data_IF_126858024259
#
_entry.id   IF_126858024259
#
_cell.length_a   1.000
_cell.length_b   1.000
_cell.length_c   1.000
_cell.angle_alpha   90.00
_cell.angle_beta   90.00
_cell.angle_gamma   90.00
#
_symmetry.space_group_name_H-M   'P 1'
#
loop_
_entity.id
_entity.type
_entity.pdbx_description
1 polymer ?
2 non-polymer ?
3 non-polymer ?
4 non-polymer ?
5 water ?
#
# COMPACT_ATOMS: atom_id res chain seq x y z
N UNK A 15 -28.73 -14.41 10.61
CA UNK A 15 -27.61 -13.45 10.58
C UNK A 15 -28.07 -12.02 10.36
N UNK A 16 -27.34 -11.05 10.89
CA UNK A 16 -27.64 -9.65 10.60
C UNK A 16 -27.29 -9.34 9.15
N UNK A 17 -28.05 -8.43 8.56
CA UNK A 17 -27.96 -8.11 7.15
C UNK A 17 -27.61 -6.65 6.98
N UNK A 18 -26.84 -6.34 5.94
CA UNK A 18 -26.47 -4.96 5.63
C UNK A 18 -26.63 -4.73 4.13
N UNK A 19 -27.53 -3.81 3.77
CA UNK A 19 -27.81 -3.47 2.37
C UNK A 19 -28.08 -4.73 1.54
N UNK A 20 -28.97 -5.58 2.05
CA UNK A 20 -29.34 -6.79 1.34
C UNK A 20 -28.21 -7.78 1.19
N UNK A 21 -27.28 -7.81 2.15
CA UNK A 21 -26.16 -8.74 2.12
C UNK A 21 -25.99 -9.33 3.52
N UNK A 22 -25.72 -10.63 3.58
CA UNK A 22 -25.38 -11.24 4.85
C UNK A 22 -24.10 -10.61 5.37
N UNK A 23 -24.08 -10.29 6.67
CA UNK A 23 -22.88 -9.78 7.34
C UNK A 23 -22.90 -10.45 8.73
N UNK A 24 -22.43 -11.69 8.76
CA UNK A 24 -22.74 -12.66 9.82
C UNK A 24 -21.61 -12.67 10.86
N UNK A 25 -21.69 -11.73 11.80
CA UNK A 25 -20.62 -11.49 12.76
C UNK A 25 -21.07 -11.65 14.21
N UNK A 26 -22.35 -11.87 14.46
CA UNK A 26 -22.86 -11.93 15.82
C UNK A 26 -22.61 -13.25 16.51
N UNK A 27 -22.89 -13.31 17.83
CA UNK A 27 -23.46 -12.24 18.64
C UNK A 27 -22.46 -11.27 19.28
N UNK A 28 -21.15 -11.54 19.15
CA UNK A 28 -20.16 -10.65 19.77
C UNK A 28 -20.25 -9.24 19.21
N UNK A 29 -20.48 -9.12 17.90
CA UNK A 29 -20.41 -7.84 17.20
C UNK A 29 -21.81 -7.46 16.72
N UNK A 30 -22.30 -6.30 17.18
CA UNK A 30 -23.66 -5.86 16.94
C UNK A 30 -23.67 -4.40 16.51
N UNK A 31 -24.86 -3.90 16.17
CA UNK A 31 -25.11 -2.50 15.82
C UNK A 31 -24.19 -2.05 14.69
N UNK A 32 -24.51 -2.55 13.50
CA UNK A 32 -23.64 -2.44 12.33
C UNK A 32 -23.95 -1.18 11.52
N UNK A 33 -22.91 -0.58 10.96
CA UNK A 33 -23.04 0.56 10.05
C UNK A 33 -22.09 0.37 8.88
N UNK A 34 -22.60 0.61 7.67
CA UNK A 34 -21.77 0.59 6.47
C UNK A 34 -20.77 1.75 6.50
N UNK A 35 -19.49 1.46 6.25
CA UNK A 35 -18.48 2.50 6.21
C UNK A 35 -17.59 2.44 4.99
N UNK A 36 -17.70 1.41 4.15
CA UNK A 36 -16.86 1.44 2.96
C UNK A 36 -16.77 0.08 2.31
N UNK A 37 -15.69 -0.12 1.55
CA UNK A 37 -15.53 -1.29 0.70
C UNK A 37 -14.10 -1.81 0.75
N UNK A 38 -13.98 -3.13 0.85
CA UNK A 38 -12.74 -3.82 0.59
C UNK A 38 -12.71 -4.37 -0.82
N UNK A 39 -11.76 -5.27 -1.06
CA UNK A 39 -11.61 -5.81 -2.40
C UNK A 39 -12.64 -6.90 -2.70
N UNK A 40 -13.06 -7.65 -1.69
CA UNK A 40 -13.96 -8.78 -1.91
C UNK A 40 -15.17 -8.71 -0.98
N UNK A 41 -15.55 -7.51 -0.58
CA UNK A 41 -16.69 -7.34 0.31
C UNK A 41 -16.67 -5.98 0.95
N UNK A 42 -17.75 -5.71 1.69
CA UNK A 42 -17.95 -4.42 2.31
C UNK A 42 -17.27 -4.34 3.67
N UNK A 43 -17.05 -3.11 4.13
CA UNK A 43 -16.49 -2.82 5.43
C UNK A 43 -17.58 -2.16 6.28
N UNK A 44 -17.73 -2.62 7.52
CA UNK A 44 -18.72 -2.07 8.44
C UNK A 44 -18.05 -1.74 9.77
N UNK A 45 -18.67 -0.81 10.48
CA UNK A 45 -18.35 -0.63 11.90
C UNK A 45 -19.34 -1.43 12.73
N UNK A 46 -18.91 -1.77 13.95
CA UNK A 46 -19.72 -2.61 14.81
C UNK A 46 -19.28 -2.42 16.25
N UNK A 47 -20.17 -2.76 17.19
CA UNK A 47 -19.87 -2.71 18.61
C UNK A 47 -19.38 -4.07 19.08
N UNK A 48 -18.20 -4.08 19.69
CA UNK A 48 -17.60 -5.31 20.23
C UNK A 48 -18.08 -5.46 21.67
N UNK A 49 -18.98 -6.43 21.89
CA UNK A 49 -19.62 -6.58 23.19
C UNK A 49 -18.68 -7.14 24.25
N UNK A 50 -17.53 -7.69 23.86
CA UNK A 50 -16.55 -8.17 24.84
C UNK A 50 -15.63 -7.04 25.30
N UNK A 51 -14.97 -6.38 24.36
CA UNK A 51 -14.03 -5.32 24.68
C UNK A 51 -14.69 -3.94 24.82
N UNK A 52 -16.01 -3.85 24.61
CA UNK A 52 -16.79 -2.66 24.91
C UNK A 52 -16.29 -1.44 24.13
N UNK A 53 -16.05 -1.63 22.83
CA UNK A 53 -15.58 -0.57 21.96
C UNK A 53 -16.07 -0.89 20.55
N UNK A 54 -16.23 0.13 19.72
CA UNK A 54 -16.58 -0.14 18.33
C UNK A 54 -15.34 -0.47 17.53
N UNK A 55 -15.54 -1.30 16.50
CA UNK A 55 -14.45 -1.83 15.68
C UNK A 55 -14.85 -1.72 14.21
N UNK A 56 -13.89 -2.02 13.34
CA UNK A 56 -14.14 -2.14 11.91
C UNK A 56 -14.07 -3.61 11.52
N UNK A 57 -14.94 -4.02 10.60
CA UNK A 57 -15.02 -5.40 10.13
C UNK A 57 -15.09 -5.41 8.61
N UNK A 58 -14.19 -6.18 7.99
CA UNK A 58 -14.14 -6.34 6.54
C UNK A 58 -14.64 -7.73 6.15
N UNK A 59 -15.65 -7.78 5.28
CA UNK A 59 -16.14 -9.04 4.76
C UNK A 59 -15.35 -9.43 3.50
N UNK A 60 -14.99 -10.71 3.43
CA UNK A 60 -14.21 -11.25 2.31
C UNK A 60 -14.91 -12.49 1.78
N UNK A 61 -15.05 -12.59 0.46
CA UNK A 61 -15.70 -13.72 -0.20
C UNK A 61 -14.82 -14.19 -1.35
N UNK A 62 -13.74 -14.91 -1.06
CA UNK A 62 -12.73 -15.16 -2.09
C UNK A 62 -12.76 -16.55 -2.72
N UNK A 63 -13.62 -17.43 -2.22
CA UNK A 63 -13.37 -18.86 -2.40
C UNK A 63 -13.72 -19.39 -3.78
N UNK A 64 -14.38 -18.60 -4.62
CA UNK A 64 -14.70 -19.05 -5.97
C UNK A 64 -13.56 -18.82 -6.96
N UNK A 65 -12.54 -18.05 -6.58
CA UNK A 65 -11.47 -17.65 -7.49
C UNK A 65 -10.09 -17.82 -6.85
N UNK A 66 -9.20 -18.49 -7.58
CA UNK A 66 -7.83 -18.73 -7.12
C UNK A 66 -7.12 -17.45 -6.74
N UNK A 67 -7.21 -16.42 -7.59
CA UNK A 67 -6.47 -15.19 -7.33
C UNK A 67 -6.97 -14.50 -6.06
N UNK A 68 -8.28 -14.57 -5.82
CA UNK A 68 -8.83 -13.95 -4.62
C UNK A 68 -8.31 -14.66 -3.37
N UNK A 69 -8.29 -15.99 -3.40
CA UNK A 69 -7.76 -16.76 -2.28
C UNK A 69 -6.29 -16.45 -2.05
N UNK A 70 -5.52 -16.24 -3.12
CA UNK A 70 -4.13 -15.85 -2.97
C UNK A 70 -4.00 -14.54 -2.22
N UNK A 71 -4.73 -13.51 -2.67
CA UNK A 71 -4.66 -12.19 -2.06
C UNK A 71 -5.12 -12.25 -0.59
N UNK A 72 -6.13 -13.09 -0.31
CA UNK A 72 -6.63 -13.21 1.06
C UNK A 72 -5.63 -13.91 1.96
N UNK A 73 -5.07 -15.04 1.51
CA UNK A 73 -4.13 -15.79 2.33
C UNK A 73 -2.87 -14.99 2.59
N UNK A 74 -2.39 -14.28 1.56
CA UNK A 74 -1.16 -13.51 1.71
C UNK A 74 -1.29 -12.45 2.79
N UNK A 75 -2.40 -11.69 2.75
CA UNK A 75 -2.60 -10.64 3.75
C UNK A 75 -2.71 -11.22 5.15
N UNK A 76 -3.46 -12.31 5.32
CA UNK A 76 -3.63 -12.89 6.64
C UNK A 76 -2.30 -13.37 7.20
N UNK A 77 -1.49 -14.04 6.38
CA UNK A 77 -0.18 -14.50 6.86
C UNK A 77 0.70 -13.32 7.27
N UNK A 78 0.70 -12.24 6.48
CA UNK A 78 1.56 -11.10 6.79
C UNK A 78 1.13 -10.45 8.09
N UNK A 79 -0.18 -10.15 8.21
CA UNK A 79 -0.65 -9.35 9.34
C UNK A 79 -0.64 -10.12 10.65
N UNK A 80 -0.73 -11.45 10.59
CA UNK A 80 -0.64 -12.21 11.83
C UNK A 80 0.79 -12.27 12.36
N UNK A 81 1.79 -12.00 11.51
CA UNK A 81 3.16 -11.94 12.02
C UNK A 81 3.56 -10.51 12.37
N UNK A 82 3.12 -9.53 11.59
CA UNK A 82 3.48 -8.14 11.85
C UNK A 82 2.86 -7.63 13.15
N UNK A 83 3.62 -6.80 13.87
CA UNK A 83 3.11 -6.03 15.01
C UNK A 83 3.78 -4.67 14.98
N UNK A 84 3.05 -3.62 14.64
CA UNK A 84 3.66 -2.30 14.54
C UNK A 84 2.58 -1.22 14.69
N UNK A 85 2.95 -0.10 15.33
CA UNK A 85 1.97 0.94 15.65
C UNK A 85 1.37 1.57 14.39
N UNK A 86 2.10 1.61 13.28
CA UNK A 86 1.63 2.25 12.06
C UNK A 86 1.16 1.25 11.02
N UNK A 87 0.78 0.05 11.46
CA UNK A 87 0.21 -0.98 10.61
C UNK A 87 -1.01 -1.51 11.34
N UNK A 88 -2.17 -1.48 10.68
CA UNK A 88 -3.37 -1.89 11.39
C UNK A 88 -3.43 -3.41 11.41
N UNK A 89 -3.58 -3.97 12.60
CA UNK A 89 -3.48 -5.40 12.77
C UNK A 89 -4.81 -6.11 12.70
N UNK A 90 -4.77 -7.41 12.93
CA UNK A 90 -5.95 -8.25 12.98
C UNK A 90 -6.28 -8.57 14.44
N UNK A 91 -7.44 -8.10 14.90
CA UNK A 91 -7.89 -8.36 16.26
C UNK A 91 -8.66 -9.67 16.38
N UNK A 92 -9.36 -10.06 15.33
CA UNK A 92 -10.23 -11.23 15.34
C UNK A 92 -10.50 -11.61 13.90
N UNK A 93 -10.76 -12.89 13.67
CA UNK A 93 -11.23 -13.39 12.37
C UNK A 93 -12.43 -14.29 12.62
N UNK A 94 -13.51 -14.04 11.88
CA UNK A 94 -14.77 -14.74 12.04
C UNK A 94 -15.01 -15.60 10.80
N UNK A 95 -15.27 -16.88 11.00
CA UNK A 95 -15.72 -17.74 9.92
C UNK A 95 -16.39 -18.97 10.52
N UNK A 96 -16.98 -19.78 9.64
CA UNK A 96 -17.73 -20.95 10.07
C UNK A 96 -16.81 -21.98 10.71
N UNK A 97 -17.34 -22.88 11.54
CA UNK A 97 -16.47 -23.86 12.22
C UNK A 97 -15.92 -24.95 11.31
N UNK A 98 -16.44 -25.12 10.09
CA UNK A 98 -15.96 -26.16 9.18
C UNK A 98 -15.73 -25.59 7.80
N UNK A 99 -14.87 -26.28 7.04
CA UNK A 99 -14.55 -25.83 5.69
C UNK A 99 -15.79 -25.89 4.81
N UNK A 100 -16.63 -26.92 4.99
CA UNK A 100 -17.86 -27.05 4.21
C UNK A 100 -18.77 -25.85 4.40
N UNK A 101 -18.86 -25.33 5.62
CA UNK A 101 -19.79 -24.26 5.95
C UNK A 101 -19.18 -22.88 5.77
N UNK A 102 -17.89 -22.79 5.44
CA UNK A 102 -17.22 -21.50 5.36
C UNK A 102 -17.42 -20.93 3.95
N UNK A 103 -18.23 -19.87 3.85
CA UNK A 103 -18.45 -19.18 2.59
C UNK A 103 -17.78 -17.82 2.55
N UNK A 104 -17.64 -17.18 3.71
CA UNK A 104 -17.06 -15.85 3.82
C UNK A 104 -16.12 -15.85 5.01
N UNK A 105 -15.25 -14.84 5.07
CA UNK A 105 -14.38 -14.61 6.20
C UNK A 105 -14.44 -13.13 6.55
N UNK A 106 -14.52 -12.83 7.85
CA UNK A 106 -14.58 -11.46 8.33
C UNK A 106 -13.35 -11.17 9.17
N UNK A 107 -12.68 -10.06 8.88
CA UNK A 107 -11.48 -9.62 9.59
C UNK A 107 -11.84 -8.39 10.42
N UNK A 108 -11.59 -8.48 11.73
CA UNK A 108 -11.93 -7.42 12.68
C UNK A 108 -10.65 -6.66 13.01
N UNK A 109 -10.74 -5.32 12.97
CA UNK A 109 -9.57 -4.46 13.12
C UNK A 109 -9.99 -3.20 13.89
N UNK A 110 -9.00 -2.43 14.32
CA UNK A 110 -9.27 -1.17 15.02
C UNK A 110 -10.14 -0.26 14.17
N UNK A 111 -11.07 0.44 14.83
CA UNK A 111 -11.92 1.41 14.15
C UNK A 111 -11.23 2.77 14.12
N UNK A 112 -10.96 3.25 12.92
CA UNK A 112 -10.30 4.54 12.73
C UNK A 112 -11.37 5.58 12.35
N UNK A 113 -10.95 6.83 12.23
CA UNK A 113 -11.90 7.90 11.94
C UNK A 113 -12.15 8.11 10.45
N UNK A 114 -11.09 8.05 9.64
CA UNK A 114 -11.22 8.32 8.21
C UNK A 114 -10.02 7.71 7.51
N UNK A 115 -10.00 7.82 6.19
CA UNK A 115 -8.82 7.47 5.40
C UNK A 115 -8.29 8.72 4.72
N UNK A 116 -7.06 8.65 4.23
CA UNK A 116 -6.41 9.87 3.75
C UNK A 116 -7.01 10.34 2.42
N UNK A 117 -7.59 9.42 1.64
CA UNK A 117 -8.25 9.83 0.40
C UNK A 117 -9.44 10.72 0.71
N UNK A 118 -10.32 10.26 1.60
CA UNK A 118 -11.46 11.06 2.02
C UNK A 118 -11.02 12.38 2.64
N UNK A 119 -10.00 12.33 3.50
CA UNK A 119 -9.54 13.53 4.18
C UNK A 119 -9.05 14.58 3.19
N UNK A 120 -8.28 14.16 2.18
CA UNK A 120 -7.74 15.09 1.21
C UNK A 120 -8.81 15.67 0.29
N UNK A 121 -9.97 15.02 0.19
CA UNK A 121 -11.06 15.57 -0.62
C UNK A 121 -11.54 16.92 -0.11
N UNK A 122 -11.50 17.16 1.21
CA UNK A 122 -12.09 18.37 1.77
C UNK A 122 -11.25 19.11 2.81
N UNK A 123 -10.10 18.61 3.21
CA UNK A 123 -9.30 19.24 4.27
C UNK A 123 -7.92 19.63 3.76
N UNK A 124 -7.56 20.90 3.96
CA UNK A 124 -6.18 21.33 3.77
C UNK A 124 -5.34 20.97 4.99
N UNK A 125 -4.16 20.44 4.74
CA UNK A 125 -3.29 19.96 5.79
C UNK A 125 -2.28 21.05 6.14
N UNK A 126 -2.07 21.26 7.43
CA UNK A 126 -0.98 22.13 7.83
C UNK A 126 0.34 21.44 7.56
N UNK A 127 1.42 22.23 7.52
CA UNK A 127 2.73 21.62 7.33
C UNK A 127 3.07 20.66 8.47
N UNK A 128 2.59 20.97 9.68
CA UNK A 128 2.83 20.06 10.79
C UNK A 128 2.13 18.72 10.58
N UNK A 129 0.91 18.75 10.03
CA UNK A 129 0.22 17.49 9.73
C UNK A 129 0.93 16.70 8.63
N UNK A 130 1.32 17.38 7.55
CA UNK A 130 2.05 16.71 6.47
C UNK A 130 3.30 16.04 7.01
N UNK A 131 4.05 16.76 7.85
CA UNK A 131 5.27 16.21 8.44
C UNK A 131 4.97 14.97 9.29
N UNK A 132 3.96 15.07 10.16
CA UNK A 132 3.60 13.95 11.02
C UNK A 132 3.07 12.77 10.23
N UNK A 133 2.21 13.02 9.24
CA UNK A 133 1.69 11.93 8.42
C UNK A 133 2.82 11.21 7.70
N UNK A 134 3.69 11.98 7.05
CA UNK A 134 4.80 11.37 6.31
C UNK A 134 5.72 10.57 7.23
N UNK A 135 6.02 11.11 8.41
CA UNK A 135 6.85 10.37 9.36
C UNK A 135 6.24 9.00 9.66
N UNK A 136 4.92 8.95 9.89
CA UNK A 136 4.30 7.70 10.29
C UNK A 136 4.24 6.71 9.13
N UNK A 137 4.02 7.21 7.91
CA UNK A 137 4.06 6.33 6.74
C UNK A 137 5.43 5.68 6.62
N UNK A 138 6.48 6.50 6.70
CA UNK A 138 7.84 5.96 6.56
C UNK A 138 8.22 5.06 7.73
N UNK A 139 7.73 5.38 8.93
CA UNK A 139 8.05 4.54 10.08
C UNK A 139 7.44 3.15 9.91
N UNK A 140 6.19 3.08 9.45
CA UNK A 140 5.60 1.79 9.16
C UNK A 140 6.27 1.09 8.00
N UNK A 141 6.64 1.86 6.96
CA UNK A 141 7.32 1.28 5.81
C UNK A 141 8.68 0.71 6.18
N UNK A 142 9.40 1.37 7.10
CA UNK A 142 10.67 0.82 7.55
C UNK A 142 10.49 -0.59 8.10
N UNK A 143 9.43 -0.80 8.89
CA UNK A 143 9.17 -2.12 9.44
C UNK A 143 8.82 -3.12 8.33
N UNK A 144 7.94 -2.72 7.41
CA UNK A 144 7.56 -3.59 6.30
C UNK A 144 8.79 -4.03 5.52
N UNK A 145 9.62 -3.07 5.09
CA UNK A 145 10.79 -3.41 4.29
C UNK A 145 11.81 -4.21 5.09
N UNK A 146 11.90 -3.97 6.40
CA UNK A 146 12.82 -4.76 7.22
C UNK A 146 12.39 -6.22 7.31
N UNK A 147 11.12 -6.51 7.03
CA UNK A 147 10.64 -7.88 6.96
C UNK A 147 10.80 -8.48 5.57
N UNK A 148 11.52 -7.80 4.69
CA UNK A 148 11.75 -8.25 3.30
C UNK A 148 10.44 -8.28 2.52
N UNK A 149 9.49 -7.40 2.88
CA UNK A 149 8.17 -7.37 2.26
C UNK A 149 7.97 -6.03 1.56
N UNK A 150 7.27 -6.07 0.43
CA UNK A 150 6.87 -4.89 -0.32
C UNK A 150 5.36 -4.73 -0.21
N UNK A 151 4.89 -3.52 0.08
CA UNK A 151 3.45 -3.32 0.16
C UNK A 151 2.81 -3.35 -1.24
N UNK A 152 3.37 -2.56 -2.16
CA UNK A 152 3.07 -2.55 -3.59
C UNK A 152 1.71 -1.96 -3.94
N UNK A 153 1.03 -1.27 -3.02
CA UNK A 153 -0.19 -0.57 -3.39
C UNK A 153 -0.45 0.57 -2.41
N UNK A 154 0.61 1.30 -2.05
CA UNK A 154 0.43 2.44 -1.17
C UNK A 154 -0.26 3.58 -1.92
N UNK A 155 -1.29 4.13 -1.29
CA UNK A 155 -2.10 5.21 -1.84
C UNK A 155 -2.94 5.78 -0.71
N UNK A 156 -3.50 6.99 -0.88
CA UNK A 156 -4.22 7.62 0.23
C UNK A 156 -5.36 6.79 0.81
N UNK A 157 -6.11 6.06 -0.02
CA UNK A 157 -7.23 5.29 0.51
C UNK A 157 -6.80 4.11 1.36
N UNK A 158 -5.52 3.74 1.32
CA UNK A 158 -5.00 2.66 2.16
C UNK A 158 -4.28 3.17 3.39
N UNK A 159 -4.45 4.44 3.73
CA UNK A 159 -3.86 5.02 4.93
C UNK A 159 -5.00 5.50 5.82
N UNK A 160 -5.09 4.93 7.02
CA UNK A 160 -6.19 5.22 7.93
C UNK A 160 -5.72 6.16 9.03
N UNK A 161 -6.61 7.03 9.48
CA UNK A 161 -6.30 7.98 10.54
C UNK A 161 -7.38 7.97 11.60
N UNK A 162 -6.95 8.05 12.86
CA UNK A 162 -7.88 8.14 13.97
C UNK A 162 -8.10 9.62 14.31
N UNK A 163 -8.86 9.88 15.38
CA UNK A 163 -9.27 11.23 15.70
C UNK A 163 -8.13 12.11 16.18
N UNK A 164 -6.98 11.53 16.53
CA UNK A 164 -5.82 12.32 16.95
C UNK A 164 -4.69 12.18 15.93
N UNK A 165 -5.07 11.75 14.73
CA UNK A 165 -4.20 11.76 13.55
C UNK A 165 -3.06 10.75 13.64
N UNK A 166 -3.26 9.71 14.45
CA UNK A 166 -2.43 8.51 14.36
C UNK A 166 -2.71 7.83 13.03
N UNK A 167 -1.68 7.36 12.33
CA UNK A 167 -1.81 6.80 10.99
C UNK A 167 -1.44 5.32 10.99
N UNK A 168 -2.23 4.52 10.27
CA UNK A 168 -1.95 3.10 10.12
C UNK A 168 -2.10 2.65 8.68
N UNK A 169 -1.17 1.82 8.23
CA UNK A 169 -1.19 1.27 6.87
C UNK A 169 -2.10 0.05 6.83
N UNK A 170 -2.92 -0.01 5.79
CA UNK A 170 -3.96 -1.02 5.59
C UNK A 170 -3.82 -1.67 4.22
N UNK A 171 -4.44 -2.84 4.10
CA UNK A 171 -4.45 -3.70 2.91
C UNK A 171 -3.07 -4.20 2.51
N UNK A 172 -2.77 -5.45 2.87
CA UNK A 172 -1.56 -6.14 2.42
C UNK A 172 -1.88 -7.25 1.43
N UNK A 173 -2.99 -7.11 0.69
CA UNK A 173 -3.40 -8.12 -0.27
C UNK A 173 -2.54 -8.17 -1.53
N UNK A 174 -1.85 -7.08 -1.83
CA UNK A 174 -1.00 -7.02 -3.02
C UNK A 174 0.48 -7.14 -2.70
N UNK A 175 0.81 -7.39 -1.44
CA UNK A 175 2.19 -7.42 -1.00
C UNK A 175 2.93 -8.63 -1.57
N UNK A 176 4.25 -8.54 -1.59
CA UNK A 176 5.10 -9.62 -2.06
C UNK A 176 6.39 -9.59 -1.27
N UNK A 177 7.08 -10.73 -1.25
CA UNK A 177 8.44 -10.76 -0.73
C UNK A 177 9.37 -10.16 -1.77
N UNK A 178 10.26 -9.27 -1.32
CA UNK A 178 11.15 -8.58 -2.25
C UNK A 178 12.06 -9.56 -2.97
N UNK A 179 12.32 -9.28 -4.24
CA UNK A 179 13.11 -10.17 -5.10
C UNK A 179 13.87 -9.31 -6.11
N UNK A 180 14.86 -8.55 -5.66
CA UNK A 180 15.53 -7.60 -6.57
C UNK A 180 16.30 -8.28 -7.70
N UNK A 181 16.77 -9.51 -7.51
CA UNK A 181 17.56 -10.16 -8.55
C UNK A 181 16.71 -10.68 -9.71
N UNK A 182 15.38 -10.73 -9.56
CA UNK A 182 14.48 -11.13 -10.63
C UNK A 182 13.49 -10.03 -11.00
N UNK A 183 13.92 -8.77 -10.96
CA UNK A 183 13.01 -7.66 -11.17
C UNK A 183 12.88 -7.23 -12.63
N UNK A 184 13.82 -7.61 -13.50
CA UNK A 184 13.86 -7.10 -14.86
C UNK A 184 12.79 -7.76 -15.72
N UNK A 185 12.16 -6.96 -16.58
CA UNK A 185 11.18 -7.45 -17.54
C UNK A 185 11.14 -6.48 -18.72
N UNK A 186 10.16 -6.66 -19.59
CA UNK A 186 10.08 -5.91 -20.82
C UNK A 186 9.20 -4.67 -20.73
N UNK A 187 9.02 -4.05 -21.90
CA UNK A 187 8.39 -2.76 -22.03
C UNK A 187 6.86 -2.88 -22.07
N UNK A 188 6.19 -2.08 -21.24
CA UNK A 188 4.72 -1.99 -21.21
C UNK A 188 4.05 -3.32 -20.92
N UNK A 189 4.57 -4.08 -19.94
CA UNK A 189 3.97 -5.35 -19.59
C UNK A 189 3.45 -5.45 -18.16
N UNK A 190 3.81 -4.52 -17.28
CA UNK A 190 3.54 -4.70 -15.86
C UNK A 190 2.52 -3.69 -15.34
N UNK A 191 1.74 -4.14 -14.36
CA UNK A 191 0.58 -3.39 -13.90
C UNK A 191 0.65 -3.02 -12.41
N UNK A 192 1.77 -3.34 -11.76
CA UNK A 192 1.85 -3.28 -10.31
C UNK A 192 1.35 -1.94 -9.79
N UNK A 193 0.68 -1.99 -8.64
CA UNK A 193 0.05 -0.83 -8.03
C UNK A 193 -1.05 -0.19 -8.87
N UNK A 194 -1.88 0.56 -8.16
CA UNK A 194 -2.76 1.62 -8.64
C UNK A 194 -2.03 2.69 -9.46
N UNK A 195 -2.63 3.06 -10.59
CA UNK A 195 -2.00 3.84 -11.66
C UNK A 195 -1.26 5.10 -11.19
N UNK A 196 -1.96 6.02 -10.52
CA UNK A 196 -1.38 7.31 -10.18
C UNK A 196 -0.15 7.19 -9.27
N UNK A 197 0.03 6.04 -8.62
CA UNK A 197 1.08 5.87 -7.64
C UNK A 197 2.13 4.88 -8.13
N UNK A 198 2.15 4.63 -9.43
CA UNK A 198 2.96 3.62 -10.08
C UNK A 198 4.27 4.24 -10.55
N UNK A 199 5.39 3.63 -10.17
CA UNK A 199 6.69 4.19 -10.49
C UNK A 199 6.96 4.08 -11.99
N UNK A 200 7.79 4.99 -12.55
CA UNK A 200 7.99 4.97 -14.01
C UNK A 200 8.56 3.66 -14.52
N UNK A 201 9.40 2.98 -13.72
CA UNK A 201 10.05 1.77 -14.21
C UNK A 201 9.07 0.61 -14.38
N UNK A 202 7.91 0.66 -13.73
CA UNK A 202 6.87 -0.34 -13.97
C UNK A 202 6.51 -0.40 -15.45
N UNK A 203 6.40 0.76 -16.10
CA UNK A 203 6.02 0.80 -17.50
C UNK A 203 7.19 0.50 -18.42
N UNK A 204 8.41 0.52 -17.90
CA UNK A 204 9.62 0.43 -18.71
C UNK A 204 10.28 -0.95 -18.64
N UNK A 205 10.61 -1.41 -17.42
CA UNK A 205 11.45 -2.61 -17.32
C UNK A 205 11.40 -3.29 -15.95
N UNK A 206 10.38 -3.07 -15.12
CA UNK A 206 10.39 -3.57 -13.75
C UNK A 206 9.11 -4.33 -13.41
N UNK A 207 9.27 -5.45 -12.71
CA UNK A 207 8.15 -6.24 -12.21
C UNK A 207 7.62 -5.74 -10.87
N UNK A 208 8.24 -4.71 -10.29
CA UNK A 208 7.80 -4.22 -8.99
C UNK A 208 8.21 -5.10 -7.83
N UNK A 209 9.39 -5.71 -7.89
CA UNK A 209 9.91 -6.60 -6.87
C UNK A 209 11.00 -5.97 -6.02
N UNK A 210 11.18 -4.65 -6.07
CA UNK A 210 12.19 -4.02 -5.24
C UNK A 210 11.57 -2.91 -4.40
N UNK A 211 12.26 -2.57 -3.31
CA UNK A 211 11.69 -1.69 -2.30
C UNK A 211 11.44 -0.29 -2.84
N UNK A 212 12.19 0.11 -3.87
CA UNK A 212 12.02 1.46 -4.39
C UNK A 212 10.65 1.69 -5.00
N UNK A 213 9.89 0.61 -5.26
CA UNK A 213 8.53 0.78 -5.79
C UNK A 213 7.66 1.47 -4.74
N UNK A 214 7.87 1.14 -3.46
CA UNK A 214 7.06 1.73 -2.40
C UNK A 214 7.46 3.18 -2.14
N UNK A 215 8.75 3.50 -2.27
CA UNK A 215 9.20 4.87 -2.03
C UNK A 215 8.59 5.82 -3.06
N UNK A 216 8.50 5.39 -4.32
CA UNK A 216 7.83 6.22 -5.32
C UNK A 216 6.39 6.54 -4.90
N UNK A 217 5.66 5.53 -4.44
CA UNK A 217 4.27 5.76 -4.04
C UNK A 217 4.18 6.77 -2.90
N UNK A 218 5.10 6.66 -1.93
CA UNK A 218 5.10 7.61 -0.82
C UNK A 218 5.38 9.02 -1.30
N UNK A 219 6.28 9.16 -2.28
CA UNK A 219 6.53 10.47 -2.85
C UNK A 219 5.29 11.04 -3.52
N UNK A 220 4.52 10.19 -4.20
CA UNK A 220 3.27 10.65 -4.80
C UNK A 220 2.28 11.09 -3.73
N UNK A 221 2.25 10.38 -2.61
CA UNK A 221 1.34 10.74 -1.51
C UNK A 221 1.76 12.06 -0.88
N UNK A 222 3.07 12.27 -0.71
CA UNK A 222 3.57 13.53 -0.17
C UNK A 222 3.15 14.70 -1.05
N UNK A 223 3.36 14.58 -2.36
CA UNK A 223 2.94 15.63 -3.27
C UNK A 223 1.44 15.89 -3.16
N UNK A 224 0.66 14.83 -3.00
CA UNK A 224 -0.79 14.99 -2.90
C UNK A 224 -1.20 15.64 -1.58
N UNK A 225 -0.43 15.41 -0.51
CA UNK A 225 -0.71 16.11 0.74
C UNK A 225 -0.39 17.59 0.64
N UNK A 226 0.54 17.96 -0.23
CA UNK A 226 0.94 19.37 -0.32
C UNK A 226 -0.11 20.20 -1.05
N UNK A 227 -0.89 19.59 -1.95
CA UNK A 227 -1.78 20.34 -2.83
C UNK A 227 -3.21 19.83 -2.89
N UNK A 228 -3.53 18.68 -2.27
CA UNK A 228 -4.83 18.04 -2.33
C UNK A 228 -5.21 17.61 -3.75
N UNK A 229 -4.24 17.41 -4.63
CA UNK A 229 -4.53 16.83 -5.93
C UNK A 229 -3.43 15.85 -6.29
N UNK A 230 -3.74 14.78 -7.02
CA UNK A 230 -2.69 13.84 -7.43
C UNK A 230 -1.70 14.51 -8.37
N UNK A 231 -0.42 14.22 -8.16
CA UNK A 231 0.62 14.89 -8.92
C UNK A 231 0.72 14.30 -10.34
N UNK A 232 0.47 13.01 -10.52
CA UNK A 232 0.59 12.35 -11.83
C UNK A 232 -0.74 11.67 -12.17
N UNK A 233 -1.77 12.45 -12.57
CA UNK A 233 -3.10 11.85 -12.77
C UNK A 233 -3.33 11.31 -14.18
N UNK A 234 -2.65 10.20 -14.49
CA UNK A 234 -2.83 9.57 -15.79
C UNK A 234 -4.28 9.16 -16.00
N UNK A 235 -4.75 9.37 -17.23
CA UNK A 235 -6.14 9.07 -17.57
C UNK A 235 -6.36 7.59 -17.88
N UNK A 236 -5.29 6.82 -18.03
CA UNK A 236 -5.29 5.41 -18.39
C UNK A 236 -3.84 4.94 -18.34
N UNK A 237 -3.64 3.62 -18.45
CA UNK A 237 -2.31 3.03 -18.28
C UNK A 237 -1.21 3.78 -19.00
N UNK A 238 -1.41 3.97 -20.30
CA UNK A 238 -0.37 4.50 -21.17
C UNK A 238 -0.09 5.97 -20.87
N UNK A 239 -1.10 6.68 -20.35
CA UNK A 239 -0.98 8.10 -20.05
C UNK A 239 -0.08 8.37 -18.85
N UNK A 240 0.14 7.38 -17.98
CA UNK A 240 0.83 7.63 -16.71
C UNK A 240 2.24 8.17 -16.91
N UNK A 241 3.00 7.57 -17.83
CA UNK A 241 4.38 8.01 -18.04
C UNK A 241 4.43 9.39 -18.66
N UNK A 242 3.42 9.77 -19.46
CA UNK A 242 3.35 11.14 -19.95
C UNK A 242 3.39 12.13 -18.80
N UNK A 243 2.64 11.85 -17.73
CA UNK A 243 2.52 12.81 -16.65
C UNK A 243 3.81 12.86 -15.82
N UNK A 244 4.44 11.71 -15.61
CA UNK A 244 5.68 11.66 -14.84
C UNK A 244 6.78 12.44 -15.56
N UNK A 245 6.96 12.17 -16.86
CA UNK A 245 8.02 12.84 -17.61
C UNK A 245 7.72 14.32 -17.81
N UNK A 246 6.44 14.69 -17.82
CA UNK A 246 6.09 16.09 -17.99
C UNK A 246 6.55 16.97 -16.84
N UNK A 247 6.77 16.38 -15.67
CA UNK A 247 7.22 17.12 -14.50
C UNK A 247 8.70 16.87 -14.22
N UNK A 248 9.14 15.62 -14.27
CA UNK A 248 10.54 15.31 -14.03
C UNK A 248 11.44 15.74 -15.19
N UNK A 249 10.90 15.84 -16.40
CA UNK A 249 11.71 16.15 -17.56
C UNK A 249 12.36 14.91 -18.14
N UNK A 250 13.14 15.13 -19.19
CA UNK A 250 13.78 14.02 -19.89
C UNK A 250 14.83 13.36 -18.99
N UNK A 251 14.92 12.02 -18.98
CA UNK A 251 15.97 11.37 -18.20
C UNK A 251 17.36 11.65 -18.77
N UNK A 252 18.34 11.70 -17.86
CA UNK A 252 19.72 11.91 -18.23
C UNK A 252 20.26 10.73 -19.04
N UNK A 253 21.41 10.96 -19.69
CA UNK A 253 22.11 9.87 -20.37
C UNK A 253 22.45 8.74 -19.41
N UNK A 254 22.96 9.09 -18.22
CA UNK A 254 23.33 8.08 -17.24
C UNK A 254 22.12 7.22 -16.86
N UNK A 255 20.97 7.85 -16.65
CA UNK A 255 19.78 7.11 -16.26
C UNK A 255 19.25 6.26 -17.40
N UNK A 256 19.39 6.74 -18.64
CA UNK A 256 19.00 5.91 -19.79
C UNK A 256 19.92 4.72 -19.96
N UNK A 257 21.21 4.89 -19.69
CA UNK A 257 22.15 3.80 -19.82
C UNK A 257 21.87 2.69 -18.82
N UNK A 258 21.15 2.99 -17.73
CA UNK A 258 20.76 1.96 -16.78
C UNK A 258 19.59 1.12 -17.27
N UNK A 259 18.95 1.51 -18.38
CA UNK A 259 17.85 0.75 -18.98
C UNK A 259 18.44 0.01 -20.18
N UNK A 260 18.79 -1.25 -20.00
CA UNK A 260 19.39 -1.98 -21.11
C UNK A 260 18.34 -2.45 -22.11
N UNK A 261 17.09 -2.64 -21.69
CA UNK A 261 16.04 -3.08 -22.61
C UNK A 261 15.86 -2.07 -23.74
N UNK A 262 15.94 -2.57 -24.98
CA UNK A 262 15.99 -1.66 -26.12
C UNK A 262 14.64 -1.02 -26.41
N UNK A 263 13.54 -1.76 -26.28
CA UNK A 263 12.24 -1.16 -26.53
C UNK A 263 11.97 -0.02 -25.57
N UNK A 264 12.25 -0.21 -24.28
CA UNK A 264 12.04 0.85 -23.30
C UNK A 264 12.96 2.03 -23.56
N UNK A 265 14.26 1.75 -23.73
CA UNK A 265 15.20 2.84 -23.94
C UNK A 265 14.90 3.60 -25.23
N UNK A 266 14.59 2.92 -26.34
CA UNK A 266 14.33 3.63 -27.58
C UNK A 266 13.01 4.41 -27.55
N UNK A 267 12.03 3.96 -26.75
CA UNK A 267 10.86 4.80 -26.53
C UNK A 267 11.26 6.14 -25.93
N UNK A 268 12.06 6.11 -24.86
CA UNK A 268 12.46 7.35 -24.21
C UNK A 268 13.30 8.21 -25.15
N UNK A 269 14.18 7.58 -25.94
CA UNK A 269 15.02 8.34 -26.87
C UNK A 269 14.20 8.98 -27.98
N UNK A 270 13.02 8.45 -28.29
CA UNK A 270 12.20 8.96 -29.37
C UNK A 270 11.43 10.21 -28.98
N UNK A 271 11.40 10.56 -27.70
CA UNK A 271 10.62 11.67 -27.21
C UNK A 271 11.36 12.99 -27.40
N UNK A 272 10.65 14.09 -27.67
CA UNK A 272 11.30 15.40 -27.63
C UNK A 272 11.77 15.73 -26.22
N UNK A 273 12.76 16.63 -26.16
CA UNK A 273 13.23 17.11 -24.86
C UNK A 273 12.11 17.74 -24.06
N UNK A 274 12.06 17.39 -22.77
CA UNK A 274 11.13 17.96 -21.82
C UNK A 274 11.94 18.52 -20.65
N UNK A 275 11.65 19.77 -20.26
CA UNK A 275 12.34 20.35 -19.11
C UNK A 275 11.73 19.89 -17.80
N UNK A 276 12.55 19.86 -16.77
CA UNK A 276 12.07 19.66 -15.40
C UNK A 276 11.24 20.85 -14.96
N UNK A 277 10.12 20.58 -14.30
CA UNK A 277 9.31 21.62 -13.67
C UNK A 277 9.78 21.75 -12.23
N UNK A 278 10.27 22.91 -11.80
CA UNK A 278 10.76 23.03 -10.42
C UNK A 278 9.65 22.79 -9.41
N UNK A 279 9.99 22.04 -8.36
CA UNK A 279 9.02 21.70 -7.32
C UNK A 279 8.43 22.95 -6.67
N UNK A 280 9.24 23.99 -6.46
CA UNK A 280 8.72 25.17 -5.78
C UNK A 280 7.83 26.02 -6.68
N UNK A 281 7.79 25.74 -7.99
CA UNK A 281 6.79 26.37 -8.84
C UNK A 281 5.48 25.61 -8.79
N UNK A 282 5.56 24.28 -8.64
CA UNK A 282 4.37 23.46 -8.46
C UNK A 282 3.77 23.65 -7.07
N UNK A 283 4.60 23.84 -6.06
CA UNK A 283 4.16 23.92 -4.67
C UNK A 283 4.74 25.17 -4.02
N UNK A 284 4.23 26.35 -4.38
CA UNK A 284 4.85 27.59 -3.89
C UNK A 284 4.71 27.80 -2.39
N UNK A 285 3.75 27.15 -1.74
CA UNK A 285 3.56 27.26 -0.30
C UNK A 285 4.35 26.25 0.51
N UNK A 286 5.02 25.31 -0.13
CA UNK A 286 5.55 24.17 0.60
C UNK A 286 6.84 24.51 1.34
N UNK A 287 7.07 23.78 2.44
CA UNK A 287 8.33 23.81 3.15
C UNK A 287 9.45 23.36 2.23
N UNK A 288 10.53 24.14 2.18
CA UNK A 288 11.61 23.82 1.25
C UNK A 288 12.26 22.48 1.58
N UNK A 289 12.31 22.11 2.87
CA UNK A 289 12.84 20.80 3.25
C UNK A 289 11.92 19.69 2.76
N UNK A 290 10.60 19.93 2.75
CA UNK A 290 9.67 18.94 2.23
C UNK A 290 9.90 18.70 0.75
N UNK A 291 10.13 19.77 -0.03
CA UNK A 291 10.37 19.61 -1.46
C UNK A 291 11.70 18.96 -1.75
N UNK A 292 12.71 19.15 -0.88
CA UNK A 292 13.97 18.44 -1.07
C UNK A 292 13.78 16.94 -0.91
N UNK A 293 13.01 16.53 0.10
CA UNK A 293 12.74 15.11 0.30
C UNK A 293 11.83 14.57 -0.80
N UNK A 294 10.83 15.35 -1.22
CA UNK A 294 9.99 14.97 -2.35
C UNK A 294 10.83 14.65 -3.58
N UNK A 295 11.78 15.53 -3.90
CA UNK A 295 12.64 15.31 -5.06
C UNK A 295 13.37 13.99 -4.96
N UNK A 296 13.85 13.64 -3.75
CA UNK A 296 14.63 12.44 -3.58
C UNK A 296 13.76 11.19 -3.65
N UNK A 297 12.48 11.31 -3.29
CA UNK A 297 11.57 10.17 -3.40
C UNK A 297 11.06 9.99 -4.82
N UNK A 298 10.83 11.07 -5.54
CA UNK A 298 10.39 11.01 -6.93
C UNK A 298 11.56 11.12 -7.89
N UNK A 299 12.61 10.34 -7.62
CA UNK A 299 13.77 10.26 -8.51
C UNK A 299 13.53 9.20 -9.57
N UNK A 300 13.81 9.54 -10.84
CA UNK A 300 13.50 8.65 -11.95
C UNK A 300 14.21 7.31 -11.82
N UNK A 301 15.52 7.35 -11.57
CA UNK A 301 16.32 6.12 -11.54
C UNK A 301 16.09 5.43 -10.21
N UNK A 302 15.52 4.22 -10.18
CA UNK A 302 15.21 3.56 -8.90
C UNK A 302 16.43 3.26 -8.06
N UNK A 303 17.62 3.12 -8.65
CA UNK A 303 18.82 2.88 -7.87
C UNK A 303 19.29 4.13 -7.15
N UNK A 304 19.00 5.32 -7.70
CA UNK A 304 19.36 6.58 -7.06
C UNK A 304 18.29 7.07 -6.09
N UNK A 305 17.12 6.43 -6.09
CA UNK A 305 15.99 6.87 -5.27
C UNK A 305 16.29 6.62 -3.80
N UNK A 306 15.86 7.56 -2.95
CA UNK A 306 16.12 7.47 -1.52
C UNK A 306 15.47 6.23 -0.93
N UNK A 307 16.15 5.61 0.04
CA UNK A 307 15.63 4.46 0.76
C UNK A 307 14.93 4.92 2.04
N UNK A 308 14.18 4.00 2.66
CA UNK A 308 13.26 4.40 3.73
C UNK A 308 14.02 4.90 4.95
N UNK A 309 15.16 4.29 5.28
CA UNK A 309 15.89 4.76 6.45
C UNK A 309 16.60 6.08 6.18
N UNK A 310 16.99 6.34 4.93
CA UNK A 310 17.50 7.66 4.57
C UNK A 310 16.41 8.72 4.67
N UNK A 311 15.20 8.39 4.23
CA UNK A 311 14.10 9.36 4.25
C UNK A 311 13.77 9.75 5.69
N UNK A 312 13.74 8.78 6.60
CA UNK A 312 13.46 9.08 8.00
C UNK A 312 14.48 10.04 8.58
N UNK A 313 15.73 9.97 8.11
CA UNK A 313 16.81 10.82 8.63
C UNK A 313 16.90 12.16 7.90
N UNK A 314 15.97 12.45 6.99
CA UNK A 314 16.03 13.70 6.24
C UNK A 314 15.67 14.87 7.17
N UNK A 315 16.30 16.04 6.98
CA UNK A 315 16.01 17.19 7.86
C UNK A 315 14.53 17.57 7.99
N UNK A 316 13.70 17.32 6.97
CA UNK A 316 12.28 17.64 7.09
C UNK A 316 11.64 16.94 8.28
N UNK A 317 12.13 15.75 8.63
CA UNK A 317 11.54 14.93 9.68
C UNK A 317 12.30 15.01 11.00
N UNK A 318 13.15 16.01 11.16
CA UNK A 318 14.07 16.05 12.30
C UNK A 318 13.33 16.11 13.64
N UNK A 319 12.11 16.67 13.67
CA UNK A 319 11.39 16.75 14.93
C UNK A 319 10.96 15.39 15.44
N UNK A 320 10.91 14.37 14.57
CA UNK A 320 10.37 13.07 14.92
C UNK A 320 11.41 11.96 14.89
N UNK A 321 12.48 12.14 14.13
CA UNK A 321 13.43 11.07 13.85
C UNK A 321 14.08 10.54 15.12
N UNK A 322 14.00 9.23 15.32
CA UNK A 322 14.57 8.53 16.46
C UNK A 322 14.68 7.07 16.09
N UNK A 323 15.85 6.63 15.59
CA UNK A 323 15.97 5.24 15.11
C UNK A 323 15.67 4.20 16.17
N UNK A 324 15.92 4.50 17.44
CA UNK A 324 15.61 3.54 18.51
C UNK A 324 14.12 3.36 18.72
N UNK A 325 13.31 4.30 18.24
CA UNK A 325 11.85 4.22 18.33
C UNK A 325 11.24 3.96 16.96
N UNK A 326 12.01 3.37 16.05
CA UNK A 326 11.56 3.04 14.70
C UNK A 326 11.89 1.57 14.49
N UNK A 327 11.07 0.68 15.03
CA UNK A 327 11.47 -0.73 15.16
C UNK A 327 11.44 -1.47 13.83
N UNK A 328 12.16 -2.60 13.80
CA UNK A 328 12.21 -3.47 12.64
C UNK A 328 11.65 -4.84 13.03
N UNK A 329 11.42 -5.68 12.02
CA UNK A 329 10.74 -6.95 12.23
C UNK A 329 11.67 -7.98 12.86
N UNK A 330 11.10 -8.75 13.79
CA UNK A 330 11.84 -9.84 14.43
C UNK A 330 12.07 -11.01 13.49
N UNK A 331 11.10 -11.32 12.62
CA UNK A 331 11.17 -12.51 11.78
C UNK A 331 10.83 -12.16 10.34
N UNK A 332 11.81 -11.74 9.53
CA UNK A 332 11.52 -11.41 8.14
C UNK A 332 11.07 -12.64 7.36
N UNK A 333 10.28 -12.39 6.32
CA UNK A 333 9.86 -13.44 5.41
C UNK A 333 10.98 -13.74 4.42
N UNK A 334 11.36 -15.01 4.30
CA UNK A 334 12.52 -15.38 3.49
C UNK A 334 12.17 -15.61 2.02
N UNK A 335 11.02 -16.22 1.72
CA UNK A 335 10.58 -16.44 0.35
C UNK A 335 9.10 -16.12 0.27
N UNK A 336 8.65 -15.70 -0.92
CA UNK A 336 7.22 -15.60 -1.13
C UNK A 336 6.55 -16.92 -0.75
N UNK A 337 5.37 -16.80 -0.16
CA UNK A 337 4.59 -17.99 0.13
C UNK A 337 4.30 -18.66 -1.20
N UNK A 338 4.63 -19.94 -1.33
CA UNK A 338 4.56 -20.60 -2.63
C UNK A 338 3.10 -20.92 -2.98
N UNK A 339 2.40 -19.95 -3.59
CA UNK A 339 0.95 -20.05 -3.77
C UNK A 339 0.48 -20.30 -5.20
N UNK A 340 1.25 -19.96 -6.22
CA UNK A 340 0.70 -20.02 -7.56
C UNK A 340 0.54 -21.47 -8.00
N UNK A 341 -0.42 -21.70 -8.90
CA UNK A 341 -0.86 -23.00 -9.37
C UNK A 341 -1.58 -23.80 -8.29
N UNK A 342 -1.41 -23.42 -7.03
CA UNK A 342 -2.21 -24.05 -5.97
C UNK A 342 -3.68 -23.80 -6.27
N UNK A 343 -4.49 -24.85 -6.45
CA UNK A 343 -5.91 -24.64 -6.73
C UNK A 343 -6.61 -23.98 -5.55
N UNK A 344 -7.75 -23.38 -5.85
CA UNK A 344 -8.50 -22.67 -4.82
C UNK A 344 -8.93 -23.58 -3.67
N UNK A 345 -9.03 -24.90 -3.92
CA UNK A 345 -9.43 -25.81 -2.85
C UNK A 345 -8.35 -25.92 -1.78
N UNK A 346 -7.10 -26.04 -2.19
CA UNK A 346 -6.01 -26.09 -1.22
C UNK A 346 -5.86 -24.74 -0.53
N UNK A 347 -6.13 -23.66 -1.26
CA UNK A 347 -6.04 -22.32 -0.67
C UNK A 347 -7.11 -22.11 0.38
N UNK A 348 -8.34 -22.57 0.11
CA UNK A 348 -9.39 -22.52 1.11
C UNK A 348 -8.97 -23.28 2.36
N UNK A 349 -8.40 -24.47 2.18
CA UNK A 349 -7.91 -25.25 3.32
C UNK A 349 -6.83 -24.50 4.08
N UNK A 350 -5.96 -23.78 3.37
CA UNK A 350 -4.90 -23.02 4.04
C UNK A 350 -5.46 -21.81 4.78
N UNK A 351 -6.44 -21.14 4.18
CA UNK A 351 -7.09 -20.02 4.87
C UNK A 351 -7.80 -20.50 6.13
N UNK A 352 -8.47 -21.66 6.03
CA UNK A 352 -9.12 -22.25 7.20
C UNK A 352 -8.12 -22.50 8.32
N UNK A 353 -6.97 -23.11 7.98
CA UNK A 353 -5.97 -23.43 8.99
C UNK A 353 -5.35 -22.16 9.56
N UNK A 354 -5.10 -21.16 8.71
CA UNK A 354 -4.47 -19.92 9.14
C UNK A 354 -5.34 -19.11 10.08
N UNK A 355 -6.66 -19.29 10.03
CA UNK A 355 -7.59 -18.54 10.86
C UNK A 355 -8.08 -19.33 12.07
N UNK A 356 -7.53 -20.52 12.30
CA UNK A 356 -8.05 -21.39 13.35
C UNK A 356 -7.81 -20.82 14.74
N UNK A 357 -6.78 -19.97 14.89
CA UNK A 357 -6.41 -19.52 16.22
C UNK A 357 -7.48 -18.64 16.86
N UNK A 358 -8.43 -18.13 16.07
CA UNK A 358 -9.46 -17.22 16.55
C UNK A 358 -10.77 -17.92 16.88
N UNK A 359 -10.86 -19.23 16.66
CA UNK A 359 -12.10 -19.94 16.96
C UNK A 359 -12.29 -20.09 18.47
N UNK A 360 -13.51 -19.88 18.96
CA UNK A 360 -13.82 -20.23 20.35
C UNK A 360 -13.56 -21.70 20.61
N UNK A 361 -12.51 -21.97 21.37
CA UNK A 361 -11.97 -23.30 21.50
C UNK A 361 -10.45 -23.22 21.41
N UNK A 362 -9.84 -24.10 20.63
CA UNK A 362 -8.40 -24.06 20.37
C UNK A 362 -7.60 -24.40 21.62
X LIG B 1 -4.68 0.99 -15.05
X LIG B 1 -5.27 0.52 -16.29
X LIG B 1 -3.96 -0.10 -14.40
X LIG B 1 -5.74 1.46 -14.15
X LIG B 1 -3.76 2.10 -15.33
X LIG C 1 21.27 5.78 -2.45
X LIG C 1 20.90 4.57 -1.71
X LIG C 1 21.99 5.41 -3.67
X LIG C 1 22.13 6.62 -1.61
X LIG C 1 20.06 6.52 -2.80
X LIG D 1 7.92 -8.22 15.88
X LIG D 1 8.39 -8.18 14.46
X LIG D 1 7.24 -6.61 16.38
X LIG D 1 6.46 -9.28 16.06
X LIG E 1 15.22 -2.35 5.62
X LIG E 1 14.80 -2.31 4.18
X LIG E 1 16.92 -1.75 5.80
X LIG E 1 14.33 -1.08 6.58
X LIG F 1 -6.25 5.87 -10.98
X LIG F 1 -6.66 4.45 -11.22
X LIG F 1 -7.54 6.72 -10.03
X LIG F 1 -4.96 5.86 -9.73
X LIG G 1 -11.89 2.08 6.83
X LIG G 1 -12.45 3.36 6.86
X LIG G 1 -12.58 4.05 8.05
X LIG G 1 -11.78 1.41 5.51
X LIG G 1 -11.69 1.93 4.30
X LIG G 1 -8.47 -0.74 3.74
X LIG G 1 -9.76 -2.09 5.59
X LIG G 1 -10.14 -1.86 7.04
X LIG G 1 -11.24 -2.79 7.51
X LIG G 1 -8.53 -1.30 5.16
X LIG G 1 -11.48 1.11 3.06
X LIG G 1 -10.10 1.30 2.46
X LIG G 1 -9.47 -1.04 2.65
X LIG G 1 -9.70 0.08 1.63
X LIG G 1 -10.03 -2.08 2.56
X LIG G 1 -10.71 -0.25 0.69
X LIG G 1 -12.15 3.52 9.24
X LIG G 1 -11.57 2.26 9.25
X LIG G 1 -11.43 1.50 8.05
X LIG G 1 -10.81 0.15 8.20
X LIG G 1 -7.17 -0.92 3.24
X LIG G 1 -10.09 2.48 1.63
X LIG G 1 -13.14 5.30 8.05
X LIG G 1 -11.16 1.75 10.44
X LIG G 1 -10.51 -0.32 9.27
X LIG G 1 -10.63 -0.48 7.04
#
# INVERSE_FOLDING_TARGET
HHHHHHMAAAAAAGPEMVRGQVFDVGPRYTNLSYIGEGAYGMVCSAYDNLNKVRVAIKKISPFEHQTYCQRTLREIKILLRFRHENIIGINDIIRAPTIEQMKDVYIVQDLMETDLYKLLKTQHLSNDHICYFLYQILRGLKYIHSANVLHRDLKPSNLLLNTTCDLKICDFGLARVADPDHDHTGFLTEYVATRWYRAPEIMLNSKGYTKSIDIWSVGCILAEMLSNRPIFPGKHYLDQLNHILGILGSPSQEDLNCIINLKARNYLLSLPHKNKVPWNRLFPNADSKALDLLDKMLTFNPHKRIEVEQALAHPYLEQYYDPSDEPIAEAPFKFDMELDDLPKEKLKELIFEETARFQPGYRS
SO4 S O1 O2 O3 O4
SO4 S O1 O2 O3 O4
DMS S O C1 C2
DMS S O C1 C2
DMS S O C1 C2
WLZ C12 C13 C14 C11 C10 C5 C3 C2 C1 C4 C9 C8 C6 C7 O1 O2 C15 C16 C17 C18 F1 O3 O4 O5 O6 O7
#
